data_IF_035643297718
#
_entry.id   IF_035643297718
#
_cell.length_a   1.000
_cell.length_b   1.000
_cell.length_c   1.000
_cell.angle_alpha   90.00
_cell.angle_beta   90.00
_cell.angle_gamma   90.00
#
_symmetry.space_group_name_H-M   'P 1'
#
loop_
_entity.id
_entity.type
_entity.pdbx_description
1 polymer ?
#
# COMPACT_ATOMS: atom_id res chain seq x y z
N UNK A 1 -1.91 -13.71 0.17
CA UNK A 1 -0.89 -13.43 1.72
C UNK A 1 -1.62 -14.37 2.77
N UNK A 2 -2.60 -15.39 3.12
CA UNK A 2 -3.18 -16.16 4.03
C UNK A 2 -2.88 -17.56 3.79
N UNK A 3 -2.27 -17.86 2.90
CA UNK A 3 -1.61 -19.44 2.17
C UNK A 3 -0.47 -19.19 2.72
N UNK A 4 0.36 -18.25 2.27
CA UNK A 4 1.63 -18.07 2.56
C UNK A 4 2.17 -18.14 4.28
N UNK A 5 1.04 -17.17 4.97
CA UNK A 5 1.11 -17.00 6.59
C UNK A 5 0.80 -18.65 6.94
N UNK A 6 -0.14 -19.00 6.47
CA UNK A 6 -0.35 -21.13 7.57
C UNK A 6 1.09 -21.73 6.55
N UNK A 7 1.27 -21.60 5.48
CA UNK A 7 2.62 -22.56 5.10
C UNK A 7 4.18 -21.88 6.14
N UNK A 8 4.12 -20.94 6.47
CA UNK A 8 4.96 -19.64 6.71
C UNK A 8 4.95 -20.61 8.34
N UNK A 9 4.17 -21.37 8.95
CA UNK A 9 4.06 -21.51 10.32
C UNK A 9 3.67 -21.08 11.50
N UNK A 10 2.37 -20.17 10.82
CA UNK A 10 1.83 -19.16 12.20
C UNK A 10 0.54 -20.19 12.54
N UNK A 11 0.43 -19.91 13.75
CA UNK A 11 -1.09 -20.88 14.29
C UNK A 11 -2.17 -19.63 13.69
N UNK A 12 -2.39 -18.46 13.18
CA UNK A 12 -4.25 -17.92 12.89
C UNK A 12 -3.28 -16.74 12.69
N UNK A 13 -4.38 -15.36 12.03
CA UNK A 13 -3.85 -14.48 11.74
C UNK A 13 -5.39 -13.64 11.88
N UNK A 14 -4.55 -11.75 11.76
CA UNK A 14 -5.96 -11.16 11.91
C UNK A 14 -6.35 -10.84 10.52
N UNK A 15 -7.53 -10.72 10.50
CA UNK A 15 -8.74 -10.20 9.29
C UNK A 15 -9.09 -9.07 9.92
N UNK A 16 -8.91 -7.86 9.26
CA UNK A 16 -9.93 -6.72 9.46
C UNK A 16 -11.71 -6.22 9.20
N UNK A 17 -11.87 -7.48 8.31
CA UNK A 17 -13.47 -7.44 7.80
C UNK A 17 -14.29 -9.04 8.28
N UNK A 18 -15.15 -8.98 8.64
CA UNK A 18 -16.09 -10.69 8.75
C UNK A 18 -15.89 -11.47 7.30
N UNK A 19 -16.63 -10.93 6.09
CA UNK A 19 -16.42 -11.13 4.95
C UNK A 19 -14.63 -12.17 4.97
N UNK A 20 -13.80 -11.30 5.50
CA UNK A 20 -12.01 -12.43 5.41
C UNK A 20 -12.03 -13.72 6.08
N UNK A 21 -12.55 -13.74 6.78
CA UNK A 21 -12.92 -14.52 7.63
C UNK A 21 -13.02 -15.93 7.25
N UNK A 22 -13.88 -16.75 6.33
CA UNK A 22 -14.28 -17.88 6.33
C UNK A 22 -13.02 -17.98 4.99
N UNK A 23 -12.52 -17.01 3.92
CA UNK A 23 -11.47 -17.21 3.38
C UNK A 23 -9.70 -17.57 3.73
N UNK A 24 -9.91 -17.16 4.90
CA UNK A 24 -8.81 -16.95 5.72
C UNK A 24 -8.77 -18.27 6.22
N UNK A 25 -9.71 -18.62 6.78
CA UNK A 25 -9.86 -20.24 7.30
C UNK A 25 -9.64 -20.87 6.37
N UNK A 26 -10.15 -21.02 5.06
CA UNK A 26 -10.30 -22.57 4.12
C UNK A 26 -8.51 -22.61 4.12
N UNK A 27 -7.42 -21.02 3.84
CA UNK A 27 -6.17 -20.99 3.73
C UNK A 27 -5.54 -21.89 4.45
N UNK A 28 -5.88 -20.88 6.39
CA UNK A 28 -5.32 -22.28 7.19
C UNK A 28 -5.48 -23.61 7.31
N UNK A 29 -6.76 -24.00 7.45
CA UNK A 29 -7.15 -25.24 7.13
C UNK A 29 -6.46 -26.50 6.06
N UNK A 30 -6.00 -25.97 5.06
CA UNK A 30 -5.36 -26.67 3.60
C UNK A 30 -3.96 -26.78 4.54
N UNK A 31 -3.17 -25.82 5.18
CA UNK A 31 -2.20 -25.92 5.79
C UNK A 31 -1.88 -26.74 7.08
N UNK A 32 -2.71 -26.21 8.20
CA UNK A 32 -2.76 -26.57 9.78
C UNK A 32 -3.65 -28.10 10.00
N UNK A 33 -3.08 -29.00 9.57
CA UNK A 33 -4.05 -30.25 10.40
C UNK A 33 -4.14 -30.53 11.76
N UNK A 34 -3.81 -29.39 12.76
CA UNK A 34 -3.76 -29.82 14.38
C UNK A 34 -3.89 -28.37 14.58
N UNK A 35 -4.28 -27.98 15.65
CA UNK A 35 -4.70 -26.65 17.12
C UNK A 35 -3.62 -25.65 16.94
N UNK A 36 -2.24 -26.49 16.47
CA UNK A 36 -1.13 -25.24 16.13
C UNK A 36 -0.13 -25.85 15.03
N UNK A 37 1.05 -24.85 15.05
CA UNK A 37 2.32 -25.42 14.05
C UNK A 37 3.99 -25.68 15.02
N UNK A 38 3.73 -25.11 16.45
CA UNK A 38 4.56 -25.38 17.20
C UNK A 38 5.73 -26.37 17.80
N UNK A 39 5.62 -27.10 16.58
CA UNK A 39 6.44 -28.67 15.99
C UNK A 39 7.02 -28.22 14.30
N UNK A 40 6.65 -27.47 13.79
CA UNK A 40 7.02 -26.65 12.58
C UNK A 40 8.09 -25.63 13.00
N UNK A 41 9.69 -25.66 12.37
CA UNK A 41 10.49 -25.01 12.76
C UNK A 41 11.20 -24.89 11.21
N UNK A 42 11.17 -23.38 10.75
CA UNK A 42 11.49 -22.62 10.10
C UNK A 42 12.78 -22.51 9.70
N UNK A 43 13.86 -23.13 9.32
CA UNK A 43 15.38 -22.83 9.12
C UNK A 43 15.93 -22.40 8.18
N UNK A 44 15.57 -21.20 8.19
CA UNK A 44 16.01 -20.11 6.37
C UNK A 44 17.20 -19.80 6.63
N UNK A 45 18.43 -20.48 7.51
CA UNK A 45 19.72 -19.83 7.31
C UNK A 45 19.91 -18.26 7.62
N UNK A 46 18.65 -17.47 8.41
CA UNK A 46 18.96 -15.72 7.95
C UNK A 46 19.99 -15.83 8.89
N UNK A 47 21.15 -14.34 8.18
CA UNK A 47 21.89 -13.65 9.05
C UNK A 47 21.48 -12.76 9.14
N UNK A 48 22.48 -12.03 10.12
CA UNK A 48 21.88 -10.41 10.70
C UNK A 48 22.30 -9.96 9.55
N UNK A 49 22.80 -9.83 8.44
CA UNK A 49 23.14 -9.24 6.91
C UNK A 49 21.85 -8.52 6.19
N UNK A 50 21.30 -10.15 6.35
CA UNK A 50 19.98 -9.99 5.52
C UNK A 50 19.05 -9.50 6.33
N UNK A 51 18.63 -8.88 7.36
CA UNK A 51 17.94 -7.97 7.88
C UNK A 51 17.84 -6.51 7.64
N UNK A 52 19.37 -6.24 7.26
CA UNK A 52 19.72 -4.96 6.83
C UNK A 52 19.17 -4.97 5.81
N UNK A 53 19.62 -5.51 4.60
CA UNK A 53 20.03 -5.71 3.34
C UNK A 53 18.57 -4.89 2.54
N UNK A 54 18.77 -4.11 1.81
CA UNK A 54 17.80 -3.69 0.77
C UNK A 54 17.13 -4.52 0.20
N UNK A 55 15.70 -4.77 0.20
CA UNK A 55 15.15 -5.81 -0.87
C UNK A 55 15.27 -5.16 -2.07
N UNK A 56 15.40 -5.97 -3.14
CA UNK A 56 16.13 -5.83 -4.25
C UNK A 56 14.34 -5.63 -4.79
N UNK A 57 14.27 -5.41 -5.67
CA UNK A 57 12.79 -4.53 -6.84
C UNK A 57 13.15 -3.46 -7.64
N UNK A 58 11.87 -3.54 -8.92
CA UNK A 58 11.97 -2.67 -9.97
C UNK A 58 10.91 -1.99 -9.62
N UNK A 59 10.82 -0.70 -9.81
CA UNK A 59 9.48 0.33 -9.54
C UNK A 59 8.85 0.27 -11.14
N UNK A 60 7.72 -0.12 -11.53
CA UNK A 60 7.01 -0.09 -12.57
C UNK A 60 6.08 1.15 -12.75
N UNK A 61 5.65 1.16 -13.73
CA UNK A 61 4.24 1.97 -14.14
C UNK A 61 3.50 2.22 -13.18
N UNK A 62 2.65 0.88 -13.18
CA UNK A 62 1.54 0.19 -12.81
C UNK A 62 2.02 0.14 -11.06
N UNK A 63 2.62 -0.13 -10.47
CA UNK A 63 3.50 -0.11 -9.13
C UNK A 63 3.20 1.73 -8.74
N UNK A 64 3.79 2.45 -9.60
CA UNK A 64 3.64 4.03 -9.27
C UNK A 64 2.33 4.49 -9.53
N UNK A 65 1.67 4.32 -10.35
CA UNK A 65 -0.19 4.41 -10.48
C UNK A 65 -0.63 3.86 -9.39
N UNK A 66 -0.50 2.56 -9.10
CA UNK A 66 -1.26 1.67 -8.01
C UNK A 66 -1.10 2.32 -6.35
N UNK A 67 -0.17 3.09 -6.18
CA UNK A 67 0.55 3.57 -4.97
C UNK A 67 -0.53 5.23 -4.74
N UNK A 68 -0.37 5.81 -5.87
CA UNK A 68 -1.39 6.97 -6.53
C UNK A 68 -2.37 6.26 -5.52
N UNK A 69 -3.11 5.77 -6.56
CA UNK A 69 -4.28 5.68 -6.76
C UNK A 69 -4.45 4.85 -4.87
N UNK A 70 -4.12 4.29 -4.09
CA UNK A 70 -4.28 4.20 -2.80
C UNK A 70 -4.04 5.43 -2.00
N UNK A 71 -3.50 5.95 -2.20
CA UNK A 71 -3.22 7.30 -1.22
C UNK A 71 -4.37 7.88 -1.60
N UNK A 72 -5.03 8.17 -2.84
CA UNK A 72 -6.27 9.34 -3.63
C UNK A 72 -7.49 8.39 -2.35
N UNK A 73 -7.88 7.09 -3.01
CA UNK A 73 -8.87 6.65 -2.70
C UNK A 73 -8.57 6.49 -1.40
N UNK A 74 -7.55 6.39 -0.33
CA UNK A 74 -7.64 6.17 1.16
C UNK A 74 -8.70 7.20 2.17
N UNK A 75 -7.85 8.35 1.32
CA UNK A 75 -7.68 9.48 2.01
C UNK A 75 -9.07 10.06 1.68
N UNK A 76 -9.64 10.19 0.37
CA UNK A 76 -10.79 10.66 0.19
C UNK A 76 -11.96 9.57 1.06
N UNK A 77 -12.45 8.17 0.74
CA UNK A 77 -12.73 7.75 1.65
C UNK A 77 -13.10 7.50 3.01
N UNK A 78 -12.04 7.55 3.79
CA UNK A 78 -11.23 7.93 5.09
C UNK A 78 -12.12 9.42 5.67
N UNK A 79 -12.44 10.03 4.88
CA UNK A 79 -13.38 11.85 5.23
C UNK A 79 -14.14 11.39 4.70
N UNK A 80 -14.86 10.77 4.01
CA UNK A 80 -16.08 10.34 4.14
C UNK A 80 -16.72 9.21 5.22
N UNK A 81 -15.61 8.50 6.27
CA UNK A 81 -16.61 8.70 7.22
C UNK A 81 -15.54 6.49 7.22
N UNK A 82 -14.93 6.23 6.58
CA UNK A 82 -15.07 4.90 5.94
C UNK A 82 -13.56 4.02 6.60
N UNK A 83 -13.29 3.37 7.12
CA UNK A 83 -11.92 2.86 8.15
C UNK A 83 -11.05 2.26 6.73
N UNK A 84 -11.67 1.48 5.92
CA UNK A 84 -10.97 1.04 5.02
C UNK A 84 -11.59 1.18 3.12
N UNK A 85 -10.70 0.62 2.66
CA UNK A 85 -11.75 1.21 1.00
C UNK A 85 -10.78 -0.69 0.47
N UNK A 86 -11.72 -1.40 -0.80
CA UNK A 86 -11.09 -2.39 -1.30
C UNK A 86 -10.17 -1.59 -3.12
N UNK A 87 -9.02 -1.64 -3.48
CA UNK A 87 -9.06 -1.72 -4.66
C UNK A 87 -7.56 -3.05 -5.07
N UNK A 88 -8.14 -3.32 -6.09
CA UNK A 88 -7.15 -4.84 -6.85
C UNK A 88 -7.66 -5.91 -6.15
N UNK A 89 -8.87 -5.72 -5.27
CA UNK A 89 -8.80 -7.05 -4.86
C UNK A 89 -8.14 -7.08 -3.13
N UNK A 90 -7.66 -5.59 -2.97
CA UNK A 90 -6.68 -5.76 -1.82
C UNK A 90 -7.76 -4.90 -0.83
N UNK A 91 -7.69 -4.91 0.80
CA UNK A 91 -8.00 -4.07 1.30
C UNK A 91 -6.99 -3.26 2.31
N UNK A 92 -7.21 -1.47 2.15
CA UNK A 92 -6.54 -0.63 2.00
C UNK A 92 -6.71 -0.20 3.36
N UNK A 93 -6.53 0.18 4.28
CA UNK A 93 -6.29 1.16 5.48
C UNK A 93 -5.03 2.41 5.84
N UNK A 94 -5.46 2.57 6.83
CA UNK A 94 -4.35 3.57 7.21
C UNK A 94 -3.29 3.30 7.10
N UNK A 95 -2.77 1.84 7.68
CA UNK A 95 -1.70 1.84 7.44
C UNK A 95 -0.80 1.67 5.65
N UNK A 96 -1.91 1.08 5.25
CA UNK A 96 -1.83 1.38 3.58
C UNK A 96 -1.49 2.72 3.29
N UNK A 97 -1.99 3.27 3.40
CA UNK A 97 -1.87 4.91 3.14
C UNK A 97 -0.86 5.26 3.72
N UNK A 98 -0.20 5.41 4.79
CA UNK A 98 0.82 5.60 5.51
C UNK A 98 2.46 5.25 4.55
N UNK A 99 2.30 3.70 4.04
CA UNK A 99 2.79 3.07 3.26
C UNK A 99 3.21 3.58 2.15
N UNK A 100 1.96 3.90 1.57
CA UNK A 100 2.28 4.36 0.24
C UNK A 100 3.05 5.52 0.43
N UNK A 101 2.35 6.74 0.62
CA UNK A 101 3.15 7.67 1.04
C UNK A 101 4.82 8.06 0.96
N UNK A 102 4.95 7.22 1.83
CA UNK A 102 6.40 6.73 2.14
C UNK A 102 7.17 6.74 1.44
N UNK A 103 6.59 5.61 0.15
CA UNK A 103 6.83 4.84 -0.88
C UNK A 103 6.99 5.85 -2.16
N UNK A 104 5.94 6.87 -2.07
CA UNK A 104 6.07 8.20 -2.94
C UNK A 104 7.29 9.09 -2.48
N UNK A 105 7.18 9.30 -1.54
CA UNK A 105 8.51 10.42 -1.11
C UNK A 105 9.52 9.83 -1.07
N UNK A 106 9.79 8.29 -1.00
CA UNK A 106 11.51 7.91 -1.25
C UNK A 106 11.44 7.75 -2.61
N UNK A 107 10.70 7.79 -3.32
CA UNK A 107 11.04 7.83 -4.86
C UNK A 107 11.25 8.60 -5.42
N UNK A 108 10.79 10.03 -4.92
CA UNK A 108 11.01 11.07 -5.33
C UNK A 108 12.34 11.80 -4.74
N UNK A 109 12.30 11.50 -3.82
CA UNK A 109 14.01 11.92 -2.66
C UNK A 109 14.88 11.06 -3.32
N UNK A 110 14.86 9.69 -3.85
CA UNK A 110 16.03 8.81 -3.80
C UNK A 110 16.65 9.29 -5.30
N UNK A 111 17.81 9.36 -5.40
CA UNK A 111 18.40 9.34 -6.80
C UNK A 111 18.02 7.83 -7.45
N UNK A 112 17.75 6.75 -6.95
CA UNK A 112 17.37 5.82 -7.64
C UNK A 112 16.09 5.07 -7.93
N UNK A 113 14.97 6.78 -7.31
CA UNK A 113 13.51 6.40 -8.39
C UNK A 113 13.35 6.75 -9.63
N UNK A 114 13.92 5.46 -10.15
CA UNK A 114 13.75 5.43 -11.75
C UNK A 114 13.10 4.14 -11.82
N UNK A 115 12.01 4.45 -13.10
CA UNK A 115 11.20 3.27 -13.51
C UNK A 115 11.90 2.81 -14.29
N UNK A 116 11.88 0.98 -13.65
CA UNK A 116 13.07 0.55 -14.54
C UNK A 116 13.22 0.04 -16.23
N UNK A 117 11.75 0.15 -16.01
CA UNK A 117 11.34 -0.43 -17.89
C UNK A 117 11.73 0.97 -18.75
N UNK A 118 11.92 2.09 -18.43
CA UNK A 118 11.55 3.32 -19.38
C UNK A 118 12.88 4.30 -18.66
N UNK A 119 13.44 4.05 -18.13
CA UNK A 119 14.94 4.77 -17.06
C UNK A 119 14.15 6.15 -17.12
N UNK A 120 13.20 5.76 -16.54
CA UNK A 120 12.43 7.81 -16.70
C UNK A 120 12.64 7.96 -15.41
N UNK A 121 13.56 9.19 -14.37
CA UNK A 121 13.62 9.59 -13.23
C UNK A 121 11.78 9.69 -12.78
N UNK A 122 11.44 9.89 -11.35
CA UNK A 122 10.41 9.59 -10.78
C UNK A 122 11.06 11.02 -9.98
N UNK A 123 10.22 11.97 -10.72
CA UNK A 123 10.72 13.31 -10.19
C UNK A 123 9.16 14.57 -10.02
N UNK A 124 8.93 15.55 -9.60
CA UNK A 124 8.40 16.61 -9.19
C UNK A 124 6.89 16.44 -10.40
N UNK A 125 7.31 16.88 -11.35
CA UNK A 125 6.75 17.22 -12.09
C UNK A 125 5.94 16.15 -12.83
N UNK A 126 6.45 14.63 -13.01
CA UNK A 126 5.74 13.24 -13.31
C UNK A 126 4.75 13.06 -12.14
N UNK A 127 5.18 13.50 -11.48
CA UNK A 127 4.63 13.00 -9.81
C UNK A 127 3.33 14.07 -10.09
N UNK A 128 3.26 15.18 -9.68
CA UNK A 128 1.92 16.36 -9.99
C UNK A 128 1.31 15.78 -11.22
N UNK A 129 1.66 15.70 -12.46
CA UNK A 129 0.94 15.22 -13.35
C UNK A 129 0.40 13.70 -13.28
N UNK A 130 0.51 12.68 -12.96
CA UNK A 130 0.04 11.38 -12.25
C UNK A 130 -1.05 11.21 -11.41
N UNK A 131 -0.45 11.78 -10.28
CA UNK A 131 -2.07 12.27 -8.99
C UNK A 131 -3.02 13.13 -9.36
N UNK A 132 -2.90 14.23 -10.16
CA UNK A 132 -4.10 14.97 -11.11
C UNK A 132 -4.84 14.20 -11.81
N UNK A 133 -4.60 13.43 -12.89
CA UNK A 133 -4.87 12.70 -13.78
C UNK A 133 -5.45 11.73 -13.34
N UNK A 134 -4.53 10.81 -11.99
CA UNK A 134 -5.52 9.70 -11.28
C UNK A 134 -6.57 10.00 -10.34
N UNK A 135 -6.60 11.38 -10.03
CA UNK A 135 -7.70 11.64 -9.13
C UNK A 135 -9.10 11.98 -9.97
N UNK A 136 -8.75 12.52 -11.61
CA UNK A 136 -9.67 13.02 -12.47
C UNK A 136 -10.25 11.66 -12.75
N UNK A 137 -9.32 10.43 -12.73
CA UNK A 137 -10.08 9.39 -13.50
C UNK A 137 -10.79 8.52 -12.64
N UNK A 138 -10.15 8.73 -11.33
CA UNK A 138 -10.73 8.07 -10.15
C UNK A 138 -12.24 8.39 -9.45
N UNK A 139 -12.36 9.71 -9.65
CA UNK A 139 -13.33 10.71 -9.17
C UNK A 139 -14.55 11.43 -10.37
N UNK A 140 -14.33 10.99 -11.49
CA UNK A 140 -15.07 11.65 -12.79
C UNK A 140 -16.34 11.64 -12.35
N UNK A 141 -16.74 10.81 -12.15
CA UNK A 141 -18.71 10.26 -12.35
C UNK A 141 -18.89 10.91 -10.31
N UNK A 142 -18.08 11.01 -9.71
CA UNK A 142 -18.21 11.39 -8.03
C UNK A 142 -19.07 12.71 -8.02
N UNK A 143 -19.99 12.80 -6.87
CA UNK A 143 -20.73 14.20 -6.49
C UNK A 143 -20.29 15.32 -6.50
N UNK A 144 -20.37 16.50 -6.17
CA UNK A 144 -19.78 17.24 -5.80
C UNK A 144 -18.77 17.84 -4.68
N UNK A 145 -18.92 16.89 -3.60
CA UNK A 145 -18.88 16.26 -1.81
C UNK A 145 -17.29 15.75 -3.04
N UNK A 146 -17.81 14.43 -3.31
CA UNK A 146 -16.48 13.99 -3.28
C UNK A 146 -15.50 14.46 -3.98
N UNK A 147 -16.10 15.23 -5.32
CA UNK A 147 -14.93 16.09 -6.09
C UNK A 147 -14.06 17.24 -5.48
N UNK A 148 -14.46 17.33 -4.38
CA UNK A 148 -14.34 18.40 -3.42
C UNK A 148 -13.15 17.95 -2.73
N UNK A 149 -13.97 16.45 -1.99
CA UNK A 149 -12.49 15.91 -1.41
C UNK A 149 -11.34 14.99 -2.09
N UNK A 150 -11.68 15.11 -3.21
CA UNK A 150 -10.63 14.78 -4.24
C UNK A 150 -9.20 15.71 -4.66
N UNK A 151 -10.21 16.93 -4.64
CA UNK A 151 -9.25 18.14 -4.98
C UNK A 151 -8.40 18.01 -3.26
N UNK A 152 -8.80 18.13 -2.47
CA UNK A 152 -7.63 18.11 -0.87
C UNK A 152 -7.21 17.03 -1.14
N UNK A 153 -7.49 15.92 -1.67
CA UNK A 153 -6.47 14.30 -1.43
C UNK A 153 -5.15 14.65 -2.13
N UNK A 154 -5.38 15.10 -3.39
CA UNK A 154 -4.41 15.86 -4.56
C UNK A 154 -3.34 17.01 -3.56
N UNK A 155 -4.02 17.91 -3.25
CA UNK A 155 -3.20 18.81 -2.60
C UNK A 155 -2.45 18.26 -1.17
N UNK A 156 -2.62 17.98 -0.34
CA UNK A 156 -2.39 16.60 1.08
C UNK A 156 -1.59 16.07 0.21
N UNK A 157 -1.57 15.07 -1.22
CA UNK A 157 -0.56 13.98 -1.22
C UNK A 157 0.46 15.01 -1.72
N UNK A 158 0.14 15.47 -2.51
CA UNK A 158 1.96 16.69 -3.01
C UNK A 158 2.17 17.38 -2.18
N UNK A 159 2.14 18.10 -1.41
CA UNK A 159 2.29 18.70 -0.49
C UNK A 159 3.32 17.63 0.99
N UNK A 160 2.86 16.35 0.87
CA UNK A 160 3.51 15.34 1.77
C UNK A 160 4.58 14.25 1.30
N UNK A 161 4.59 14.26 -0.34
CA UNK A 161 5.10 13.37 -0.67
C UNK A 161 6.44 14.64 -1.21
N UNK A 162 6.17 15.72 -1.19
CA UNK A 162 7.60 16.79 -1.75
C UNK A 162 7.93 17.76 -0.33
N UNK A 163 7.48 17.16 0.95
CA UNK A 163 7.95 17.66 2.15
C UNK A 163 9.33 17.16 2.03
N UNK A 164 10.49 18.12 3.03
CA UNK A 164 11.62 17.79 2.80
C UNK A 164 11.48 17.00 3.84
N UNK A 165 11.01 16.36 5.09
CA UNK A 165 10.83 15.31 5.96
C UNK A 165 10.27 13.73 5.42
N UNK A 166 10.07 13.20 5.63
CA UNK A 166 9.70 11.79 5.56
C UNK A 166 8.24 12.10 6.16
N UNK A 167 7.21 11.74 5.31
CA UNK A 167 5.55 12.16 6.15
C UNK A 167 5.38 11.49 7.02
N UNK A 168 4.86 11.86 8.05
CA UNK A 168 4.22 11.47 9.23
C UNK A 168 2.61 11.37 8.71
N UNK A 169 2.38 10.21 8.98
CA UNK A 169 0.21 10.18 8.94
C UNK A 169 -0.84 11.26 8.86
N UNK A 170 -0.94 11.71 8.10
CA UNK A 170 -1.95 12.65 7.93
C UNK A 170 -2.84 12.47 9.00
N UNK A 171 -3.12 13.38 9.60
CA UNK A 171 -4.65 13.04 11.08
C UNK A 171 -5.72 13.58 9.91
N UNK A 172 -6.38 13.00 10.47
CA UNK A 172 -7.41 12.75 9.61
C UNK A 172 -8.60 12.90 10.34
#
# INVERSE_FOLDING_TARGET
DKDRESTDGYDGTIVVHEDTVNPAMVEFNKNMARANQLFYQRNDGIKPVDLITRPEGSITVESLVSTIRTVLRVLVYRWQGNAWVVQGGRLHDRSSLRLALRLLWQWNHAKQGIITATKLDIHEDLLRYLVRKEADKMFTDGDARTKGLAAQAVSLTLDLVFATEVPLEPQA
#
